data_IF_947298505002
#
_entry.id   IF_947298505002
#
_cell.length_a   1.000
_cell.length_b   1.000
_cell.length_c   1.000
_cell.angle_alpha   90.00
_cell.angle_beta   90.00
_cell.angle_gamma   90.00
#
_symmetry.space_group_name_H-M   'P 1'
#
loop_
_entity.id
_entity.type
_entity.pdbx_description
1 polymer ?
#
# COMPACT_ATOMS: atom_id res chain seq x y z
N UNK A 1 0.36 31.76 6.47
CA UNK A 1 1.13 31.24 5.81
C UNK A 1 0.48 29.05 6.10
N UNK A 2 0.15 28.63 5.11
CA UNK A 2 -0.95 27.54 5.09
C UNK A 2 0.55 26.34 5.83
N UNK A 3 0.06 26.16 6.96
CA UNK A 3 0.66 25.08 7.34
C UNK A 3 -0.45 23.14 6.97
N UNK A 4 -0.36 23.24 5.63
CA UNK A 4 -0.72 21.60 5.52
C UNK A 4 -0.36 20.59 5.91
N UNK A 5 -1.11 19.79 6.34
CA UNK A 5 -0.78 18.19 6.83
C UNK A 5 -0.32 17.78 5.80
N UNK A 6 0.80 17.61 4.92
CA UNK A 6 0.64 15.91 3.25
C UNK A 6 1.00 15.37 4.07
N UNK A 7 0.07 14.52 3.11
CA UNK A 7 0.44 12.57 2.99
C UNK A 7 1.27 12.33 1.87
N UNK A 8 2.07 12.95 1.37
CA UNK A 8 2.78 12.75 0.03
C UNK A 8 4.28 11.74 0.17
N UNK A 9 4.83 11.09 -0.48
CA UNK A 9 5.65 10.48 -0.36
C UNK A 9 6.59 10.34 1.08
N UNK A 10 5.79 9.65 1.78
CA UNK A 10 5.66 9.63 3.34
C UNK A 10 6.60 7.65 2.92
N UNK A 11 7.63 7.51 4.04
CA UNK A 11 8.08 6.26 3.61
C UNK A 11 7.69 5.07 4.95
N UNK A 12 7.05 4.08 4.40
CA UNK A 12 6.31 3.23 5.37
C UNK A 12 6.62 2.01 5.13
N UNK A 13 6.36 0.94 6.43
CA UNK A 13 6.99 -0.12 7.05
C UNK A 13 6.05 -1.02 6.95
N UNK A 14 5.70 -1.97 5.77
CA UNK A 14 5.32 -3.34 6.23
C UNK A 14 6.02 -4.69 6.97
N UNK A 15 4.92 -5.05 8.02
CA UNK A 15 5.82 -5.51 9.00
C UNK A 15 4.68 -7.02 9.18
N UNK A 16 5.34 -8.22 9.17
CA UNK A 16 4.69 -9.68 8.41
C UNK A 16 4.60 -10.00 7.32
N UNK A 17 4.10 -11.70 7.11
CA UNK A 17 4.37 -12.12 5.49
C UNK A 17 2.88 -12.31 5.03
N UNK A 18 1.60 -12.33 5.68
CA UNK A 18 0.28 -11.92 5.84
C UNK A 18 -0.21 -13.94 5.38
N UNK A 19 0.47 -14.47 6.13
CA UNK A 19 0.39 -16.11 5.86
C UNK A 19 1.50 -16.20 4.67
N UNK A 20 2.11 -15.71 4.52
CA UNK A 20 3.59 -16.37 3.30
C UNK A 20 2.61 -15.71 1.87
N UNK A 21 2.06 -14.71 1.92
CA UNK A 21 1.12 -14.29 0.93
C UNK A 21 1.95 -12.72 0.56
N UNK A 22 2.63 -11.98 1.42
CA UNK A 22 3.63 -11.19 1.57
C UNK A 22 5.43 -11.43 1.74
N UNK A 23 6.15 -10.94 0.53
CA UNK A 23 7.48 -11.16 1.04
C UNK A 23 8.51 -9.94 1.49
N UNK A 24 8.65 -10.15 2.71
CA UNK A 24 9.68 -9.66 3.45
C UNK A 24 10.66 -9.11 2.57
N UNK A 25 11.64 -7.85 3.76
CA UNK A 25 13.27 -8.34 3.49
C UNK A 25 13.71 -7.38 2.13
N UNK A 26 12.42 -6.48 2.06
CA UNK A 26 12.64 -5.37 0.28
C UNK A 26 12.67 -4.47 0.69
N UNK A 27 13.23 -3.46 -0.36
CA UNK A 27 13.29 -1.99 -0.14
C UNK A 27 12.16 -1.75 -1.47
N UNK A 28 11.04 -1.28 -1.78
CA UNK A 28 10.15 -1.26 -2.94
C UNK A 28 10.17 0.31 -3.19
N UNK A 29 9.83 0.63 -4.09
CA UNK A 29 10.29 2.36 -4.64
C UNK A 29 8.66 1.79 -5.56
N UNK A 30 7.61 2.67 -5.44
CA UNK A 30 6.81 3.01 -6.29
C UNK A 30 6.83 4.10 -6.92
N UNK A 31 6.33 4.52 -8.49
CA UNK A 31 6.32 6.10 -8.89
C UNK A 31 5.84 7.09 -8.06
N UNK A 32 6.94 7.84 -7.85
CA UNK A 32 7.20 8.77 -6.58
C UNK A 32 5.64 9.55 -6.39
N UNK A 33 4.95 10.40 -7.18
CA UNK A 33 4.06 11.17 -6.96
C UNK A 33 2.69 10.31 -7.13
N UNK A 34 2.40 9.21 -8.32
CA UNK A 34 0.84 8.55 -8.55
C UNK A 34 0.33 7.74 -8.05
N UNK A 35 0.92 6.96 -6.82
CA UNK A 35 0.74 5.99 -6.42
C UNK A 35 -0.30 6.26 -5.07
N UNK A 36 -1.04 5.78 -4.84
CA UNK A 36 -2.15 6.32 -4.16
C UNK A 36 -1.45 4.87 -2.45
N UNK A 37 -1.85 5.98 -1.18
CA UNK A 37 -1.83 4.68 -0.20
C UNK A 37 -2.43 3.89 -0.03
N UNK A 38 -3.40 4.12 -0.75
CA UNK A 38 -5.26 3.40 -0.35
C UNK A 38 -4.82 2.15 -1.45
N UNK A 39 -4.08 2.42 -2.75
CA UNK A 39 -3.65 0.90 -2.60
C UNK A 39 -2.64 -0.04 -1.76
N UNK A 40 -2.02 0.31 -1.45
CA UNK A 40 -1.65 -0.64 -0.21
C UNK A 40 -2.66 -1.43 0.96
N UNK A 41 -3.29 -0.45 1.22
CA UNK A 41 -4.47 -0.80 2.13
C UNK A 41 -5.40 -1.76 1.30
N UNK A 42 -5.92 -1.80 0.48
CA UNK A 42 -6.42 -2.62 -1.32
C UNK A 42 -6.10 -3.68 -0.83
N UNK A 43 -4.66 -3.31 -1.04
CA UNK A 43 -3.97 -4.97 -1.19
C UNK A 43 -3.97 -5.89 0.27
N UNK A 44 -3.86 -4.63 1.17
CA UNK A 44 -3.93 -5.98 2.88
C UNK A 44 -5.61 -6.21 2.92
N UNK A 45 -6.18 -5.54 2.62
CA UNK A 45 -7.78 -6.50 3.06
C UNK A 45 -7.66 -8.02 1.87
N UNK A 46 -7.39 -7.56 0.98
CA UNK A 46 -7.76 -8.68 0.09
C UNK A 46 -6.73 -9.43 0.32
N UNK A 47 -5.47 -9.31 1.40
CA UNK A 47 -4.38 -10.59 1.71
C UNK A 47 -4.91 -10.73 3.39
N UNK A 48 -6.32 -10.42 3.67
CA UNK A 48 -6.58 -10.80 4.92
C UNK A 48 -8.49 -11.18 4.52
N UNK A 49 -8.25 -11.05 3.54
CA UNK A 49 -9.83 -12.34 3.36
C UNK A 49 -10.76 -11.26 3.56
N UNK A 50 -10.53 -9.87 2.93
CA UNK A 50 -12.07 -9.01 2.96
C UNK A 50 -12.44 -8.23 1.79
N UNK A 51 -13.14 -8.57 0.98
CA UNK A 51 -13.48 -8.53 -0.43
C UNK A 51 -13.56 -7.63 -0.69
N UNK A 52 -13.08 -6.44 -0.69
CA UNK A 52 -13.17 -4.70 -1.09
C UNK A 52 -12.47 -4.32 -2.20
N UNK A 53 -13.51 -3.35 -2.99
CA UNK A 53 -13.27 -2.87 -4.56
C UNK A 53 -12.60 -1.54 -4.82
N UNK A 54 -12.62 -0.71 -3.50
CA UNK A 54 -12.13 0.25 -4.02
C UNK A 54 -12.41 0.68 -2.36
N UNK A 55 -11.19 1.90 -1.83
CA UNK A 55 -10.87 2.26 -0.52
C UNK A 55 -10.24 3.49 -1.18
N UNK A 56 -11.02 4.66 -0.79
CA UNK A 56 -10.85 6.55 -1.42
C UNK A 56 -10.14 6.16 -2.44
N UNK A 57 -9.43 6.63 -2.93
CA UNK A 57 -8.35 7.15 -3.94
C UNK A 57 -7.54 5.94 -4.81
N UNK A 58 -7.74 4.65 -3.96
CA UNK A 58 -7.21 3.98 -4.80
C UNK A 58 -7.54 3.67 -6.05
N UNK A 59 -6.84 3.19 -7.21
CA UNK A 59 -6.55 2.98 -8.50
C UNK A 59 -6.28 1.23 -8.69
N UNK A 60 -6.27 0.75 -7.62
CA UNK A 60 -5.95 -0.56 -7.79
C UNK A 60 -4.90 -1.34 -6.24
N UNK A 61 -5.06 -2.75 -6.84
CA UNK A 61 -4.12 -3.56 -5.96
C UNK A 61 -2.49 -3.28 -6.01
N UNK A 62 -1.72 -3.69 -5.21
CA UNK A 62 -0.20 -3.46 -5.61
C UNK A 62 0.12 -4.73 -5.91
N UNK A 63 1.04 -5.37 -6.84
CA UNK A 63 1.12 -6.32 -7.87
C UNK A 63 2.85 -6.77 -7.80
N UNK A 64 3.81 -5.63 -6.49
CA UNK A 64 5.11 -6.04 -6.07
C UNK A 64 4.95 -6.48 -4.34
N UNK A 65 3.73 -6.84 -4.00
CA UNK A 65 4.03 -7.36 -2.57
C UNK A 65 3.85 -8.81 -2.19
N UNK A 66 3.66 -9.29 -3.30
CA UNK A 66 3.53 -10.82 -3.18
C UNK A 66 4.93 -11.86 -3.38
N UNK A 67 4.76 -13.13 -2.39
CA UNK A 67 6.34 -13.60 -2.38
C UNK A 67 6.17 -14.92 -4.41
#
# INVERSE_FOLDING_TARGET
MPTVHSQHDLPIIVAGGASGHIAGGRYIVYPGDTTPLTNLYLTMLDKVGVPTEKLGDSTGKLNRLEV
#
